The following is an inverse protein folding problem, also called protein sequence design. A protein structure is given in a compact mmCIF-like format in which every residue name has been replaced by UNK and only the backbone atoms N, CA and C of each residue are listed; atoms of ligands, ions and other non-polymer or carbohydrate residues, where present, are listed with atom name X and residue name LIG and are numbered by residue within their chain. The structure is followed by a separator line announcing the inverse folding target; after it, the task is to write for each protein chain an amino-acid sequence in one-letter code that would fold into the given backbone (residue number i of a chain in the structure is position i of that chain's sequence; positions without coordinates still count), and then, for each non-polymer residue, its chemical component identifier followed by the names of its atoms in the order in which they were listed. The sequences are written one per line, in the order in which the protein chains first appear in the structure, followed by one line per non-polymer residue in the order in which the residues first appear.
data_IF_664829761754
#
_entry.id   IF_664829761754
#
_cell.length_a   1.000
_cell.length_b   1.000
_cell.length_c   1.000
_cell.angle_alpha   90.00
_cell.angle_beta   90.00
_cell.angle_gamma   90.00
#
_symmetry.space_group_name_H-M   'P 1'
#
loop_
_entity.id
_entity.type
_entity.pdbx_description
1 polymer ?
#
# COMPACT_ATOMS: atom_id res chain seq x y z
N UNK A 1 -10.86 -8.08 -18.23
CA UNK A 1 -10.91 -8.16 -18.08
C UNK A 1 -11.41 -8.27 -17.25
N UNK A 2 -11.26 -7.84 -16.17
CA UNK A 2 -11.42 -7.52 -15.76
C UNK A 2 -12.11 -8.76 -14.89
N UNK A 3 -12.16 -9.19 -14.88
CA UNK A 3 -13.23 -9.85 -14.03
C UNK A 3 -13.29 -9.19 -13.02
N UNK A 4 -12.92 -9.09 -12.79
CA UNK A 4 -13.33 -8.71 -11.66
C UNK A 4 -12.98 -8.99 -10.25
N UNK A 5 -12.11 -7.77 -9.97
CA UNK A 5 -11.84 -7.55 -9.26
C UNK A 5 -12.84 -7.65 -8.00
N UNK A 6 -13.95 -7.24 -8.21
CA UNK A 6 -14.74 -7.52 -7.83
C UNK A 6 -15.61 -8.73 -7.18
N UNK A 7 -15.10 -10.21 -8.18
CA UNK A 7 -15.10 -11.08 -7.75
C UNK A 7 -14.34 -11.87 -6.92
N UNK A 8 -13.53 -11.51 -7.00
CA UNK A 8 -11.93 -11.73 -6.71
C UNK A 8 -12.04 -10.75 -5.18
N UNK A 9 -12.72 -10.23 -4.59
CA UNK A 9 -11.87 -8.89 -3.59
C UNK A 9 -13.44 -9.29 -2.83
N UNK A 10 -13.91 -9.03 -1.37
CA UNK A 10 -14.95 -9.06 -0.54
C UNK A 10 -15.63 -7.79 -1.07
N UNK A 11 -16.47 -7.67 -1.20
CA UNK A 11 -17.01 -6.78 -1.27
C UNK A 11 -17.56 -5.49 -0.06
N UNK A 12 -16.72 -5.66 0.62
CA UNK A 12 -17.26 -4.66 2.01
C UNK A 12 -16.11 -3.12 1.24
N UNK A 13 -15.91 -3.02 0.47
CA UNK A 13 -15.35 -1.52 -0.15
C UNK A 13 -15.86 -0.22 0.56
N UNK A 14 -15.80 -0.63 1.87
CA UNK A 14 -15.83 0.71 2.69
C UNK A 14 -14.97 1.37 3.17
N UNK A 15 -15.03 2.88 3.06
CA UNK A 15 -13.56 3.67 3.60
C UNK A 15 -13.79 3.53 5.20
N UNK A 16 -12.33 3.46 5.56
CA UNK A 16 -12.11 4.13 6.81
C UNK A 16 -11.73 5.47 7.15
N UNK A 17 -12.53 6.16 7.33
CA UNK A 17 -13.07 8.13 7.84
C UNK A 17 -12.13 8.20 9.16
N UNK A 18 -10.55 8.78 9.13
CA UNK A 18 -10.13 8.80 10.18
C UNK A 18 -10.24 10.60 9.76
N UNK A 19 -10.99 11.45 10.96
CA UNK A 19 -11.02 12.96 10.95
C UNK A 19 -9.89 13.46 11.13
N UNK A 20 -9.94 14.82 11.47
CA UNK A 20 -7.48 15.11 11.15
C UNK A 20 -7.69 14.56 12.85
N UNK A 21 -6.74 13.80 13.08
CA UNK A 21 -6.35 13.48 14.31
C UNK A 21 -4.84 13.69 14.28
N UNK A 22 -3.93 13.21 15.65
CA UNK A 22 -3.05 12.89 15.72
C UNK A 22 -2.32 11.93 14.53
N UNK A 23 -1.32 11.77 14.67
CA UNK A 23 -0.28 10.86 13.58
C UNK A 23 -0.41 9.35 14.28
N UNK A 24 -0.88 9.49 15.27
CA UNK A 24 -0.37 7.94 16.10
C UNK A 24 -1.85 7.33 15.47
N UNK A 25 -2.71 8.48 15.53
CA UNK A 25 -4.20 7.67 14.98
C UNK A 25 -4.22 7.04 13.99
N UNK A 26 -3.30 7.66 12.91
CA UNK A 26 -3.27 7.22 11.65
C UNK A 26 -2.97 6.11 11.13
N UNK A 27 -1.68 5.72 12.26
CA UNK A 27 -0.85 4.64 12.17
C UNK A 27 -1.51 3.71 12.45
N UNK A 28 -2.51 3.40 13.47
CA UNK A 28 -3.05 3.01 13.95
C UNK A 28 -4.11 1.92 13.49
N UNK A 29 -4.66 3.29 12.74
CA UNK A 29 -6.02 3.27 11.99
C UNK A 29 -5.41 1.89 10.76
N UNK A 30 -4.10 2.18 9.91
CA UNK A 30 -3.55 1.74 8.92
C UNK A 30 -3.14 0.05 9.32
N UNK A 31 -2.69 -0.02 10.59
CA UNK A 31 -3.09 -1.45 10.90
C UNK A 31 -3.90 -2.20 11.26
N UNK A 32 -4.97 -1.62 11.97
CA UNK A 32 -6.04 -2.40 12.14
C UNK A 32 -6.73 -2.37 10.89
N UNK A 33 -6.52 -1.60 9.60
CA UNK A 33 -7.32 -2.12 8.28
C UNK A 33 -6.71 -2.93 7.80
N UNK A 34 -4.90 -2.86 7.81
CA UNK A 34 -4.73 -4.12 7.17
C UNK A 34 -4.68 -5.28 8.11
N UNK A 35 -5.41 -5.21 8.80
CA UNK A 35 -5.19 -6.72 9.98
C UNK A 35 -7.04 -7.18 9.22
N UNK A 36 -7.54 -6.24 9.05
CA UNK A 36 -9.05 -6.38 9.16
C UNK A 36 -9.41 -6.84 7.29
N UNK A 37 -8.51 -6.15 6.50
CA UNK A 37 -8.50 -6.96 5.02
C UNK A 37 -7.57 -7.84 4.48
N UNK A 38 -6.56 -8.16 5.33
CA UNK A 38 -5.06 -8.35 4.73
C UNK A 38 -5.66 -9.76 3.93
N UNK A 39 -6.35 -10.20 3.79
CA UNK A 39 -7.17 -11.63 2.97
C UNK A 39 -8.27 -11.02 1.23
N UNK A 40 -8.17 -9.84 1.64
CA UNK A 40 -8.69 -9.68 0.29
C UNK A 40 -8.66 -9.77 -1.19
N UNK A 41 -7.46 -9.35 -1.59
CA UNK A 41 -7.41 -9.74 -2.79
C UNK A 41 -5.74 -11.40 -3.30
N UNK A 42 -6.61 -11.96 -2.10
CA UNK A 42 -6.30 -13.69 -2.36
C UNK A 42 -5.93 -14.06 -3.92
N UNK A 43 -7.42 -14.14 -4.45
CA UNK A 43 -7.43 -14.79 -5.69
C UNK A 43 -7.07 -13.88 -6.50
N UNK A 44 -6.74 -12.48 -6.49
CA UNK A 44 -6.44 -11.16 -7.25
C UNK A 44 -4.72 -12.04 -7.58
N UNK A 45 -4.14 -12.57 -6.63
CA UNK A 45 -2.71 -12.53 -6.35
C UNK A 45 -2.41 -14.09 -7.05
N UNK A 46 -3.25 -14.83 -6.61
CA UNK A 46 -3.20 -16.42 -6.57
C UNK A 46 -2.67 -16.62 -8.15
N UNK A 47 -2.78 -16.12 -9.41
CA UNK A 47 -1.93 -16.18 -10.39
C UNK A 47 -0.72 -15.55 -10.65
N UNK A 48 0.32 -15.31 -9.52
CA UNK A 48 1.28 -14.55 -9.34
C UNK A 48 2.47 -15.42 -9.09
N UNK A 49 3.09 -15.72 -9.91
CA UNK A 49 4.24 -16.43 -9.82
C UNK A 49 5.84 -15.98 -10.26
N UNK A 50 6.83 -17.01 -9.54
CA UNK A 50 7.95 -16.52 -9.28
C UNK A 50 8.92 -16.33 -8.13
N UNK A 51 9.81 -15.37 -8.40
CA UNK A 51 10.33 -14.81 -7.40
C UNK A 51 9.84 -14.38 -6.71
N UNK A 52 10.43 -13.68 -5.40
CA UNK A 52 9.66 -12.52 -4.86
C UNK A 52 9.99 -10.95 -5.57
N UNK A 53 10.76 -10.97 -6.21
CA UNK A 53 10.84 -9.62 -6.50
C UNK A 53 10.39 -9.72 -7.82
N UNK A 54 10.05 -11.07 -8.60
CA UNK A 54 8.71 -10.79 -9.74
C UNK A 54 7.77 -10.86 -9.31
N UNK A 55 7.25 -11.45 -8.00
CA UNK A 55 6.00 -10.95 -7.78
C UNK A 55 5.73 -9.87 -7.01
N UNK A 56 6.81 -9.01 -6.63
CA UNK A 56 6.41 -7.93 -6.19
C UNK A 56 6.45 -6.82 -7.13
N UNK A 57 6.80 -6.75 -8.28
CA UNK A 57 6.92 -6.14 -9.60
C UNK A 57 5.54 -6.66 -10.31
N UNK A 58 4.82 -7.85 -10.21
CA UNK A 58 3.55 -7.62 -10.82
C UNK A 58 2.74 -7.57 -9.95
N UNK A 59 2.62 -7.09 -8.58
CA UNK A 59 1.81 -6.27 -7.81
C UNK A 59 1.60 -5.07 -7.93
N UNK A 60 2.87 -4.61 -7.99
CA UNK A 60 3.55 -2.82 -8.18
C UNK A 60 2.81 -2.56 -9.37
N UNK A 61 2.94 -2.96 -10.44
CA UNK A 61 2.83 -3.08 -11.88
C UNK A 61 0.96 -3.07 -11.71
N UNK A 62 0.15 -4.09 -11.30
CA UNK A 62 -0.99 -4.11 -11.55
C UNK A 62 -1.93 -2.95 -10.48
N UNK A 63 -1.33 -1.99 -9.36
CA UNK A 63 -1.30 -1.39 -9.18
C UNK A 63 -1.13 0.04 -9.54
N UNK A 64 -0.21 0.25 -10.19
CA UNK A 64 -0.15 1.49 -10.94
C UNK A 64 -0.83 1.48 -12.15
N UNK A 65 -1.02 0.22 -13.17
CA UNK A 65 -2.05 0.23 -14.29
C UNK A 65 -3.41 0.66 -13.92
N UNK A 66 -3.97 0.06 -12.48
CA UNK A 66 -5.41 0.20 -12.69
C UNK A 66 -5.61 1.61 -11.32
N UNK A 67 -4.65 2.15 -10.45
CA UNK A 67 -5.57 3.05 -9.56
C UNK A 67 -4.21 4.33 -9.95
N UNK A 68 -5.21 5.21 -9.74
CA UNK A 68 -4.35 6.56 -10.01
C UNK A 68 -4.16 7.18 -8.32
N UNK A 69 -3.00 8.22 -8.13
CA UNK A 69 -3.03 8.92 -7.17
C UNK A 69 -3.61 9.79 -6.35
N UNK A 70 -4.50 9.98 -5.88
CA UNK A 70 -5.32 11.40 -6.06
C UNK A 70 -5.30 11.68 -4.12
N UNK A 71 -4.86 12.71 -3.92
CA UNK A 71 -5.25 13.26 -2.21
C UNK A 71 -6.20 13.36 -1.71
N UNK A 72 -6.25 12.53 -0.64
CA UNK A 72 -8.04 12.82 0.03
C UNK A 72 -8.05 14.07 0.06
N UNK A 73 -9.10 14.90 0.21
CA UNK A 73 -9.76 15.92 0.40
C UNK A 73 -9.49 16.65 1.91
N UNK A 74 -9.42 17.67 1.99
CA UNK A 74 -8.61 18.55 3.17
C UNK A 74 -9.57 18.36 4.12
N UNK A 75 -9.31 17.75 5.85
CA UNK A 75 -9.69 17.99 6.92
C UNK A 75 -9.93 16.37 6.69
N UNK A 76 -9.90 15.60 5.91
CA UNK A 76 -10.24 14.08 5.72
C UNK A 76 -9.19 13.35 5.50
N UNK A 77 -9.08 12.33 6.20
CA UNK A 77 -8.02 10.80 6.21
C UNK A 77 -8.77 9.62 5.97
N UNK A 78 -8.79 9.03 4.49
CA UNK A 78 -9.37 7.47 4.04
C UNK A 78 -8.27 6.74 3.87
N UNK A 79 -8.90 5.57 4.42
CA UNK A 79 -7.94 4.32 4.57
C UNK A 79 -9.28 3.07 3.41
N UNK A 80 -8.78 3.08 2.36
CA UNK A 80 -9.68 2.21 1.64
C UNK A 80 -9.25 1.15 1.71
N UNK A 81 -9.77 0.10 1.71
CA UNK A 81 -9.92 -1.63 0.93
C UNK A 81 -9.49 -1.95 0.18
N UNK A 82 -8.43 -3.08 -0.14
CA UNK A 82 -8.41 -3.14 -1.73
C UNK A 82 -9.43 -3.36 -2.62
N UNK A 83 -10.32 -3.56 -2.21
CA UNK A 83 -11.90 -3.82 -2.84
C UNK A 83 -11.97 -2.22 -3.34
N UNK A 84 -11.90 -1.64 -2.22
CA UNK A 84 -12.78 -0.33 -2.50
C UNK A 84 -11.43 0.79 -3.42
N UNK A 85 -10.48 0.25 -3.11
CA UNK A 85 -9.52 1.58 -3.89
C UNK A 85 -9.63 0.91 -5.39
N UNK A 86 -9.59 -0.41 -5.93
CA UNK A 86 -9.98 -0.92 -7.10
C UNK A 86 -10.99 -0.27 -7.86
N UNK A 87 -12.42 -0.27 -7.09
CA UNK A 87 -13.38 0.33 -7.47
C UNK A 87 -13.10 1.85 -7.34
N UNK A 88 -12.89 2.37 -6.94
CA UNK A 88 -12.93 4.02 -7.50
C UNK A 88 -11.61 4.05 -8.17
N UNK A 89 -10.50 3.26 -8.53
CA UNK A 89 -9.49 3.64 -9.37
C UNK A 89 -8.63 4.71 -8.77
N UNK A 90 -8.68 5.08 -7.50
CA UNK A 90 -7.90 6.23 -7.01
C UNK A 90 -7.22 6.04 -5.83
N UNK A 91 -6.46 7.02 -4.78
CA UNK A 91 -6.50 7.03 -3.21
C UNK A 91 -5.03 7.67 -3.05
N UNK A 92 -4.89 7.74 -1.74
CA UNK A 92 -3.51 8.33 -1.42
C UNK A 92 -2.18 7.52 -0.94
N UNK A 93 -1.27 7.49 -0.55
CA UNK A 93 -0.54 7.14 -0.15
C UNK A 93 -0.69 5.94 1.20
N UNK A 94 -1.84 5.94 1.54
CA UNK A 94 -2.40 4.92 2.84
C UNK A 94 -3.52 3.89 2.24
N UNK A 95 -4.18 4.19 1.27
CA UNK A 95 -4.67 2.96 0.67
C UNK A 95 -3.89 2.64 -0.12
N UNK A 96 -3.17 2.84 -1.04
CA UNK A 96 -2.12 2.18 -1.89
C UNK A 96 -1.08 1.44 -1.47
N UNK A 97 -1.07 1.66 -0.13
CA UNK A 97 0.29 0.85 0.92
C UNK A 97 -1.12 -0.18 1.40
N UNK A 98 -2.03 -0.10 1.92
CA UNK A 98 -2.98 -0.77 1.73
C UNK A 98 -3.29 -2.35 1.18
N UNK A 99 -3.31 -1.69 -0.04
CA UNK A 99 -3.41 -2.88 -1.47
C UNK A 99 -2.61 -3.49 -1.74
N UNK A 100 -0.87 -2.88 -2.08
CA UNK A 100 -0.32 -3.44 -1.88
C UNK A 100 0.56 -4.63 -0.15
N UNK A 101 0.53 -4.11 0.56
CA UNK A 101 0.77 -4.67 1.99
C UNK A 101 -0.47 -6.16 1.85
N UNK A 102 -1.36 -6.21 2.00
CA UNK A 102 -2.38 -7.05 1.78
C UNK A 102 -2.56 -8.14 0.64
N UNK A 103 -1.32 -7.96 -0.64
CA UNK A 103 -1.30 -8.45 -1.56
C UNK A 103 -0.13 -9.31 -1.30
N UNK A 104 0.74 -8.60 -0.60
CA UNK A 104 2.40 -9.22 0.07
C UNK A 104 1.80 -10.08 1.04
N UNK A 105 0.99 -10.08 2.29
CA UNK A 105 0.19 -11.12 2.84
C UNK A 105 -0.25 -12.28 2.35
N UNK A 106 -1.23 -12.06 0.81
CA UNK A 106 -1.55 -13.13 0.64
C UNK A 106 -0.87 -13.86 -0.27
N UNK A 107 0.50 -13.29 -0.32
CA UNK A 107 1.39 -14.23 -0.86
C UNK A 107 2.51 -14.83 -0.30
N UNK A 108 2.41 -14.42 1.08
CA UNK A 108 3.41 -15.42 2.10
C UNK A 108 4.62 -14.45 1.94
N UNK A 109 4.73 -13.58 1.47
CA UNK A 109 6.08 -12.51 1.88
C UNK A 109 5.94 -11.81 2.94
N UNK A 110 7.74 -11.92 3.75
CA UNK A 110 7.29 -10.92 4.55
C UNK A 110 7.56 -9.92 4.08
N UNK A 111 6.64 -8.76 4.92
CA UNK A 111 6.79 -6.89 4.33
C UNK A 111 6.68 -6.31 5.88
N UNK A 112 7.36 -4.86 5.45
CA UNK A 112 7.26 -3.76 6.32
C UNK A 112 6.12 -2.61 6.00
N UNK A 113 5.29 -2.25 6.79
CA UNK A 113 4.54 -0.63 6.40
C UNK A 113 5.18 0.02 6.63
N UNK A 114 6.07 1.19 6.18
CA UNK A 114 6.82 2.28 6.40
C UNK A 114 6.67 3.02 7.01
N UNK A 115 6.40 3.86 7.87
CA UNK A 115 5.65 5.77 7.84
C UNK A 115 6.91 6.37 7.93
N UNK A 116 7.06 7.38 6.95
CA UNK A 116 8.18 8.37 7.36
C UNK A 116 7.64 9.79 7.36
N UNK A 117 9.18 10.53 7.83
CA UNK A 117 9.22 12.10 7.98
C UNK A 117 10.02 12.54 6.81
N UNK A 118 10.13 13.46 5.60
CA UNK A 118 11.21 13.97 5.17
C UNK A 118 11.83 15.33 5.28
N UNK A 119 10.62 15.72 6.49
CA UNK A 119 11.41 16.90 6.50
C UNK A 119 11.97 17.19 8.25
N UNK A 120 12.15 15.93 9.10
CA UNK A 120 12.81 16.47 10.36
C UNK A 120 11.46 16.30 11.40
N UNK A 121 10.45 16.60 11.17
CA UNK A 121 9.32 16.71 12.07
C UNK A 121 8.40 15.80 12.88
N UNK A 122 8.13 15.90 14.01
CA UNK A 122 8.13 14.78 14.96
C UNK A 122 6.65 13.92 13.85
N UNK A 123 5.83 14.41 13.28
CA UNK A 123 4.70 13.66 13.00
C UNK A 123 5.39 12.92 11.19
N UNK A 124 4.77 11.83 10.69
CA UNK A 124 4.35 11.08 9.93
C UNK A 124 3.68 11.61 8.55
N UNK A 125 4.48 12.28 7.34
CA UNK A 125 3.79 12.45 6.80
C UNK A 125 3.59 11.33 5.39
N UNK A 126 4.28 10.45 5.49
CA UNK A 126 3.84 9.50 3.92
C UNK A 126 4.00 7.75 4.38
N UNK A 127 3.53 7.05 4.33
CA UNK A 127 3.63 5.52 4.14
C UNK A 127 3.75 5.09 3.06
N UNK A 128 4.42 4.05 3.00
CA UNK A 128 4.69 3.25 1.93
C UNK A 128 4.97 1.40 2.62
N UNK A 129 4.90 0.11 1.55
CA UNK A 129 5.34 -0.70 2.21
C UNK A 129 6.44 -1.44 1.83
N UNK A 130 7.15 -2.22 2.72
CA UNK A 130 8.71 -2.79 1.49
C UNK A 130 8.61 -4.21 1.75
N UNK A 131 8.79 -4.93 1.03
CA UNK A 131 8.67 -6.23 1.03
C UNK A 131 10.22 -6.96 1.11
N UNK A 132 10.15 -8.13 2.25
CA UNK A 132 11.90 -8.36 2.19
C UNK A 132 12.09 -10.18 1.93
N UNK A 133 12.98 -10.05 0.86
CA UNK A 133 13.10 -11.24 0.00
C UNK A 133 13.91 -11.95 0.92
N UNK A 134 14.13 -13.33 0.49
CA UNK A 134 14.86 -14.54 1.24
C UNK A 134 16.28 -14.34 1.87
N UNK A 135 16.74 -13.22 0.72
CA UNK A 135 18.17 -12.62 1.90
C UNK A 135 18.17 -11.67 2.42
N UNK A 136 17.26 -11.21 2.90
CA UNK A 136 17.41 -10.21 4.01
C UNK A 136 16.94 -8.55 3.07
N UNK A 137 16.69 -8.74 1.71
CA UNK A 137 16.77 -7.11 1.32
C UNK A 137 15.76 -6.93 0.50
N UNK A 138 15.54 -5.49 0.57
CA UNK A 138 14.18 -4.95 1.14
C UNK A 138 14.24 -4.87 -0.42
N UNK A 139 12.26 -4.40 -0.79
CA UNK A 139 12.13 -4.41 -1.91
C UNK A 139 11.31 -3.29 -1.94
N UNK A 140 11.54 -2.28 -2.03
CA UNK A 140 10.69 -0.71 -1.83
C UNK A 140 9.46 -0.62 -2.38
N UNK A 141 7.91 -0.63 -2.25
CA UNK A 141 6.99 -0.44 -3.34
C UNK A 141 6.19 0.58 -2.95
N UNK A 142 6.48 1.85 -3.16
CA UNK A 142 5.94 3.29 -2.79
C UNK A 142 5.50 3.82 -4.54
N UNK A 143 4.69 3.53 -4.25
CA UNK A 143 3.78 3.56 -6.07
C UNK A 143 3.65 5.37 -5.85
N UNK A 144 3.87 6.07 -5.09
CA UNK A 144 3.73 7.64 -5.32
C UNK A 144 4.99 8.75 -5.72
N UNK A 145 5.72 7.86 -5.42
CA UNK A 145 7.53 8.42 -6.33
C UNK A 145 7.20 8.56 -7.58
N UNK A 146 7.81 9.18 -7.96
CA UNK A 146 8.03 9.30 -10.01
C UNK A 146 9.27 10.09 -10.04
N UNK A 147 9.25 9.40 -11.15
CA UNK A 147 10.97 10.22 -12.09
C UNK A 147 10.57 12.11 -12.54
N UNK A 148 11.55 12.30 -13.39
CA UNK A 148 11.20 13.99 -13.90
C UNK A 148 10.10 13.45 -15.09
N UNK A 149 9.91 12.59 -15.27
CA UNK A 149 9.38 12.02 -16.80
C UNK A 149 7.51 12.11 -16.16
N UNK A 150 7.67 11.83 -14.92
CA UNK A 150 6.32 11.12 -13.90
C UNK A 150 6.06 9.91 -14.00
N UNK A 151 7.05 8.95 -14.48
CA UNK A 151 7.06 7.33 -14.23
C UNK A 151 7.65 6.86 -12.97
N UNK A 152 5.90 6.44 -12.31
CA UNK A 152 6.66 5.72 -11.01
C UNK A 152 7.49 5.30 -10.67
N UNK A 153 8.50 5.13 -9.78
CA UNK A 153 9.95 4.28 -9.14
C UNK A 153 9.22 3.12 -9.17
N UNK A 154 10.14 2.09 -9.37
CA UNK A 154 9.83 0.41 -8.52
C UNK A 154 11.43 0.43 -7.87
N UNK A 155 11.12 -0.07 -6.73
CA UNK A 155 12.14 -0.38 -5.65
C UNK A 155 13.14 0.65 -5.45
N UNK A 156 12.51 1.89 -5.05
CA UNK A 156 12.85 3.20 -5.33
C UNK A 156 12.41 4.00 -3.78
N UNK A 157 13.43 4.30 -2.66
CA UNK A 157 13.32 4.84 -1.50
C UNK A 157 13.24 6.61 -1.88
N UNK A 158 12.49 7.64 -1.05
CA UNK A 158 13.05 8.40 -1.23
C UNK A 158 13.55 8.79 0.23
N UNK A 159 14.99 9.58 0.36
CA UNK A 159 15.10 9.62 1.64
C UNK A 159 14.72 10.84 2.42
N UNK A 160 14.82 9.73 3.94
CA UNK A 160 13.82 10.09 5.06
C UNK A 160 14.59 10.60 6.22
N UNK A 161 14.51 11.79 7.11
CA UNK A 161 14.82 11.94 8.39
C UNK A 161 14.17 11.57 9.03
N UNK A 162 13.09 10.29 9.28
CA UNK A 162 12.31 9.95 10.07
C UNK A 162 11.77 8.83 9.76
N UNK A 163 11.89 7.44 10.27
CA UNK A 163 11.30 6.45 10.08
C UNK A 163 10.69 5.68 11.06
N UNK A 164 9.72 5.00 10.86
CA UNK A 164 8.55 3.90 11.98
C UNK A 164 8.41 2.98 11.06
N UNK A 165 9.06 1.53 11.55
CA UNK A 165 8.54 0.41 10.81
C UNK A 165 7.92 -0.88 11.79
N UNK A 166 6.71 -0.68 10.66
CA UNK A 166 6.08 -2.25 11.27
C UNK A 166 6.16 -3.31 10.58
N UNK A 167 6.97 -4.43 10.81
CA UNK A 167 7.20 -5.70 10.59
C UNK A 167 5.55 -6.65 10.23
N UNK A 168 5.57 -7.19 9.26
CA UNK A 168 4.52 -8.03 9.31
C UNK A 168 4.70 -9.39 8.44
N UNK A 169 3.99 -10.29 8.47
CA UNK A 169 3.86 -11.86 8.06
C UNK A 169 2.84 -11.66 7.33
#
# INVERSE_FOLDING_TARGET
MGRDSADVMIADGKNTLITVGLNDDVVDAELACYHKWKDQPRNLVAGMHGSIDQKCEAVFAYLTEHVVYKLDDAGNQYIKSPARLLQDGCGDCKSLTMFIACCLHCLGIEHIIRFVNYDGGTQYTHVYPVAIDEMGREIVLDACEKDTDGVILYDYARPSKRQKDFRLL
#
